data_IF_470644811190
#
_entry.id   IF_470644811190
#
_cell.length_a   1.000
_cell.length_b   1.000
_cell.length_c   1.000
_cell.angle_alpha   90.00
_cell.angle_beta   90.00
_cell.angle_gamma   90.00
#
_symmetry.space_group_name_H-M   'P 1'
#
loop_
_entity.id
_entity.type
_entity.pdbx_description
1 polymer ?
#
# COMPACT_ATOMS: atom_id res chain seq x y z
N UNK A 1 1.03 -26.40 3.05
CA UNK A 1 0.14 -25.95 2.90
C UNK A 1 -0.14 -24.86 2.98
N UNK A 2 -0.33 -24.79 3.21
CA UNK A 2 -0.30 -23.29 3.55
C UNK A 2 -0.52 -22.30 3.04
N UNK A 3 -1.19 -21.95 3.42
CA UNK A 3 -1.17 -21.46 2.44
C UNK A 3 -2.16 -20.30 3.44
N UNK A 4 -0.99 -20.15 3.91
CA UNK A 4 -1.49 -18.94 4.36
C UNK A 4 -2.09 -17.96 4.01
N UNK A 5 -2.47 -17.55 4.27
CA UNK A 5 -3.93 -16.41 3.89
C UNK A 5 -2.77 -15.11 4.15
N UNK A 6 -2.54 -15.05 2.50
CA UNK A 6 -2.13 -14.18 2.20
C UNK A 6 -2.68 -12.70 2.66
N UNK A 7 -2.24 -12.30 3.11
CA UNK A 7 -3.13 -10.64 3.41
C UNK A 7 -3.08 -10.79 1.64
N UNK A 8 -4.18 -9.81 1.29
CA UNK A 8 -3.91 -9.52 0.09
C UNK A 8 -3.96 -7.70 0.31
N UNK A 9 -4.21 -7.09 1.16
CA UNK A 9 -4.39 -6.14 1.89
C UNK A 9 -2.63 -5.80 2.13
N UNK A 10 -2.08 -6.90 2.36
CA UNK A 10 -0.58 -6.98 2.52
C UNK A 10 0.14 -6.39 1.37
N UNK A 11 -0.19 -7.47 0.51
CA UNK A 11 0.35 -7.20 -0.64
C UNK A 11 0.21 -6.03 -1.73
N UNK A 12 -1.02 -5.67 -1.79
CA UNK A 12 -0.96 -4.23 -1.75
C UNK A 12 -0.98 -3.04 -1.71
N UNK A 13 -0.45 -3.46 -0.56
CA UNK A 13 0.18 -2.29 0.07
C UNK A 13 1.76 -2.04 -0.07
N UNK A 14 2.69 -3.32 -0.26
CA UNK A 14 3.54 -3.15 -0.56
C UNK A 14 3.75 -2.54 -2.50
N UNK A 15 2.93 -3.28 -2.83
CA UNK A 15 2.86 -2.94 -4.48
C UNK A 15 2.54 -1.08 -4.52
N UNK A 16 2.05 -0.53 -3.70
CA UNK A 16 1.70 0.46 -3.42
C UNK A 16 3.06 1.71 -3.34
N UNK A 17 3.43 0.71 -2.06
CA UNK A 17 4.83 1.53 -1.76
C UNK A 17 5.67 1.62 -3.23
N UNK A 18 5.68 0.76 -3.42
CA UNK A 18 6.99 0.42 -4.67
C UNK A 18 6.56 1.52 -5.55
N UNK A 19 5.69 1.48 -5.82
CA UNK A 19 4.86 2.72 -7.09
C UNK A 19 5.09 4.17 -6.71
N UNK A 20 5.02 4.49 -5.25
CA UNK A 20 5.44 5.40 -4.73
C UNK A 20 6.71 5.92 -4.70
N UNK A 21 7.26 4.75 -4.52
CA UNK A 21 9.23 4.78 -4.15
C UNK A 21 9.40 5.15 -5.91
N UNK A 22 8.87 4.63 -6.74
CA UNK A 22 8.82 5.21 -8.27
C UNK A 22 8.99 6.15 -8.38
N UNK A 23 7.60 7.02 -7.96
CA UNK A 23 7.00 8.09 -8.52
C UNK A 23 8.10 9.00 -7.27
N UNK A 24 8.53 9.17 -6.78
CA UNK A 24 9.20 10.17 -6.50
C UNK A 24 10.70 10.10 -7.16
N UNK A 25 11.32 8.92 -7.38
CA UNK A 25 12.41 9.07 -8.23
C UNK A 25 12.18 9.55 -9.27
N UNK A 26 11.04 9.33 -10.00
CA UNK A 26 10.67 10.30 -11.24
C UNK A 26 10.37 11.60 -11.02
N UNK A 27 10.20 12.18 -9.38
CA UNK A 27 9.95 13.35 -9.50
C UNK A 27 8.34 13.44 -9.79
N UNK A 28 7.46 12.68 -9.63
CA UNK A 28 5.99 12.25 -10.27
C UNK A 28 5.56 12.83 -8.54
N UNK A 29 5.46 13.70 -7.89
CA UNK A 29 5.10 14.12 -6.50
C UNK A 29 3.74 14.17 -6.20
N UNK A 30 2.59 14.31 -7.62
CA UNK A 30 1.38 14.14 -7.55
C UNK A 30 1.28 13.00 -7.27
N UNK A 31 1.24 12.00 -8.17
CA UNK A 31 1.28 10.33 -8.01
C UNK A 31 1.74 9.90 -6.74
N UNK A 32 3.18 10.43 -6.28
CA UNK A 32 3.35 10.01 -5.15
C UNK A 32 2.61 9.98 -3.92
N UNK A 33 2.16 11.01 -3.66
CA UNK A 33 1.24 11.57 -2.70
C UNK A 33 -0.05 10.83 -3.01
N UNK A 34 -0.77 10.23 -4.15
CA UNK A 34 -1.72 9.84 -4.42
C UNK A 34 -1.85 8.23 -3.81
N UNK A 35 -0.23 7.43 -4.16
CA UNK A 35 0.18 6.55 -3.57
C UNK A 35 -0.05 6.58 -1.80
N UNK A 36 0.80 7.28 -1.65
CA UNK A 36 0.92 7.73 0.23
C UNK A 36 -0.63 7.77 0.41
N UNK A 37 -1.00 8.30 0.00
CA UNK A 37 -2.84 8.23 0.84
C UNK A 37 -3.95 6.93 1.03
N UNK A 38 -3.81 6.13 -0.12
CA UNK A 38 -3.93 4.67 -0.54
C UNK A 38 -3.46 3.83 0.71
N UNK A 39 -1.94 4.33 0.70
CA UNK A 39 -1.46 3.05 1.81
C UNK A 39 -2.37 3.47 3.16
N UNK A 40 -2.23 4.63 3.19
CA UNK A 40 -2.60 5.49 4.56
C UNK A 40 -4.18 5.04 4.94
N UNK A 41 -4.75 4.75 4.06
CA UNK A 41 -6.12 4.39 3.60
C UNK A 41 -6.33 2.55 4.14
N UNK A 42 -5.51 2.31 3.39
CA UNK A 42 -5.16 0.37 3.66
C UNK A 42 -5.07 0.02 4.85
N UNK A 43 -3.93 0.88 4.88
CA UNK A 43 -3.65 0.95 6.68
C UNK A 43 -4.65 0.81 7.57
N UNK A 44 -5.46 1.85 7.41
CA UNK A 44 -6.67 2.17 8.03
C UNK A 44 -7.49 0.98 8.42
N UNK A 45 -7.36 0.84 7.28
CA UNK A 45 -8.53 0.28 7.10
C UNK A 45 -8.05 -1.54 7.89
N UNK A 46 -7.29 -1.59 6.86
CA UNK A 46 -6.75 -2.88 7.73
C UNK A 46 -6.77 -3.46 9.84
N UNK A 47 -6.46 -1.92 10.55
CA UNK A 47 -6.31 -2.17 11.58
C UNK A 47 -8.25 -1.75 11.70
N UNK A 48 -8.60 -1.70 11.37
CA UNK A 48 -10.21 -1.46 11.83
C UNK A 48 -10.77 -2.89 11.45
N UNK A 49 -10.49 -3.96 10.53
CA UNK A 49 -10.51 -5.04 10.42
C UNK A 49 -10.08 -5.89 11.65
N UNK A 50 -9.47 -5.16 12.23
CA UNK A 50 -8.34 -6.33 12.92
C UNK A 50 -9.00 -6.96 14.16
N UNK A 51 -10.27 -6.26 14.98
CA UNK A 51 -10.80 -6.91 15.62
C UNK A 51 -11.39 -8.08 15.40
#
# INVERSE_FOLDING_TARGET
YVSAPVDSVALEMEELRQKMELAVASENFEDAAKYRDELRALSESREANRQ
#
